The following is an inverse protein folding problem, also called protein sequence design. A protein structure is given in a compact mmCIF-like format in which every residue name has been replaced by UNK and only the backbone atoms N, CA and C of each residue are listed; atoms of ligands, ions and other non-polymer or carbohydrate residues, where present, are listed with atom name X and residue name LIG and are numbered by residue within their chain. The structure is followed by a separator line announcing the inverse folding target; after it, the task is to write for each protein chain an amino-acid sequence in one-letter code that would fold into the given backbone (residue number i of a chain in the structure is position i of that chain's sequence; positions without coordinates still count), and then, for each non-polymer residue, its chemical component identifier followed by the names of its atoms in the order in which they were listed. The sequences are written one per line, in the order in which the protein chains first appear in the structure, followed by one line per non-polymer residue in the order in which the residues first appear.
data_IF_039256825658
#
_entry.id   IF_039256825658
#
_cell.length_a   1.000
_cell.length_b   1.000
_cell.length_c   1.000
_cell.angle_alpha   90.00
_cell.angle_beta   90.00
_cell.angle_gamma   90.00
#
_symmetry.space_group_name_H-M   'P 1'
#
loop_
_entity.id
_entity.type
_entity.pdbx_description
1 polymer ?
#
# COMPACT_ATOMS: atom_id res chain seq x y z
N UNK A 1 32.06 -0.61 11.66
CA UNK A 1 32.51 -1.04 10.66
C UNK A 1 31.59 -1.30 9.54
N UNK A 2 31.15 -2.55 9.74
CA UNK A 2 30.00 -3.53 8.90
C UNK A 2 28.79 -2.97 9.42
N UNK A 3 28.33 -2.23 10.54
CA UNK A 3 27.19 -1.65 10.42
C UNK A 3 27.07 -0.89 9.25
N UNK A 4 27.75 0.41 9.08
CA UNK A 4 27.82 1.81 8.31
C UNK A 4 27.72 0.90 7.24
N UNK A 5 28.25 -0.07 6.53
CA UNK A 5 28.23 -0.96 5.16
C UNK A 5 26.79 -1.37 4.64
N UNK A 6 26.09 -2.16 5.76
CA UNK A 6 24.91 -2.26 5.50
C UNK A 6 23.98 -1.13 5.83
N UNK A 7 24.41 -0.27 6.03
CA UNK A 7 23.44 1.20 6.03
C UNK A 7 23.39 1.94 3.94
N UNK A 8 25.05 1.91 4.63
CA UNK A 8 25.19 2.81 3.19
C UNK A 8 24.46 1.92 2.28
N UNK A 9 24.40 0.50 2.01
CA UNK A 9 24.19 -0.38 1.04
C UNK A 9 22.25 -0.24 0.64
N UNK A 10 21.54 -0.04 1.91
CA UNK A 10 20.17 0.19 1.85
C UNK A 10 19.98 1.78 1.44
N UNK A 11 20.54 2.56 1.69
CA UNK A 11 20.46 4.24 1.18
C UNK A 11 20.61 3.99 -0.40
N UNK A 12 21.91 3.24 -0.51
CA UNK A 12 22.57 3.57 -2.45
C UNK A 12 21.27 2.67 -2.96
N UNK A 13 20.96 1.75 -2.70
CA UNK A 13 19.53 0.76 -3.45
C UNK A 13 18.35 1.31 -3.30
N UNK A 14 17.93 1.80 -2.36
CA UNK A 14 16.59 2.15 -1.88
C UNK A 14 16.67 3.93 -2.27
N UNK A 15 16.98 4.73 -2.07
CA UNK A 15 17.34 5.88 -1.92
C UNK A 15 16.72 6.45 -0.75
N UNK A 16 16.97 6.14 0.46
CA UNK A 16 16.23 5.96 1.59
C UNK A 16 17.71 7.05 2.87
N UNK A 17 16.61 7.65 3.48
CA UNK A 17 17.77 8.40 4.49
C UNK A 17 18.46 6.95 5.85
N UNK A 18 19.66 8.26 6.77
CA UNK A 18 20.76 6.97 6.91
C UNK A 18 19.60 6.57 8.40
N UNK A 19 18.47 7.55 8.69
CA UNK A 19 17.87 7.34 10.14
C UNK A 19 16.54 5.99 9.67
N UNK A 20 15.93 5.90 8.40
CA UNK A 20 15.49 4.84 8.06
C UNK A 20 16.21 3.39 7.59
N UNK A 21 16.97 3.73 7.00
CA UNK A 21 18.11 2.23 6.79
C UNK A 21 18.28 1.77 8.46
N UNK A 22 18.76 2.95 9.10
CA UNK A 22 18.98 2.28 10.42
C UNK A 22 17.41 1.59 11.27
N UNK A 23 16.64 2.22 11.33
CA UNK A 23 15.35 1.99 11.38
C UNK A 23 14.79 0.43 10.94
N UNK A 24 14.79 0.22 9.58
CA UNK A 24 14.82 -1.25 8.90
C UNK A 24 15.76 -1.89 9.68
N UNK A 25 17.00 -1.97 9.56
CA UNK A 25 17.77 -2.89 10.49
C UNK A 25 17.80 -3.65 11.91
N UNK A 26 17.04 -2.13 12.69
CA UNK A 26 16.59 -2.53 13.74
C UNK A 26 15.64 -3.56 13.96
N UNK A 27 14.79 -3.04 12.84
CA UNK A 27 13.11 -4.03 13.00
C UNK A 27 13.50 -5.15 12.33
N UNK A 28 14.63 -5.95 11.27
CA UNK A 28 14.91 -7.05 10.41
C UNK A 28 16.62 -7.60 11.51
N UNK A 29 16.76 -7.21 13.10
CA UNK A 29 17.47 -8.14 13.37
C UNK A 29 18.65 -8.04 12.56
N UNK A 30 18.85 -6.54 12.01
CA UNK A 30 20.54 -6.71 11.15
C UNK A 30 20.09 -7.73 9.92
N UNK A 31 19.07 -7.92 9.40
CA UNK A 31 19.32 -8.63 8.11
C UNK A 31 19.19 -7.81 6.89
N UNK A 32 19.80 -7.55 6.11
CA UNK A 32 19.88 -6.80 4.75
C UNK A 32 19.00 -7.31 3.95
N UNK A 33 18.75 -8.28 3.97
CA UNK A 33 17.80 -9.05 2.43
C UNK A 33 16.74 -8.68 3.79
N UNK A 34 15.96 -8.61 4.38
CA UNK A 34 14.77 -8.69 5.19
C UNK A 34 14.51 -6.68 4.94
N UNK A 35 15.24 -6.37 5.31
CA UNK A 35 15.02 -4.65 5.46
C UNK A 35 15.18 -4.07 3.99
N UNK A 36 16.02 -5.04 3.13
CA UNK A 36 15.02 -4.75 1.22
C UNK A 36 13.94 -4.90 1.33
N UNK A 37 13.41 -6.02 1.27
CA UNK A 37 12.17 -6.69 1.36
C UNK A 37 11.32 -5.79 1.82
N UNK A 38 11.44 -5.31 3.64
CA UNK A 38 10.86 -4.68 4.32
C UNK A 38 10.39 -2.51 3.24
N UNK A 39 11.41 -2.37 3.27
CA UNK A 39 11.51 -1.09 2.20
C UNK A 39 11.16 -0.92 0.84
N UNK A 40 10.89 -2.10 0.04
CA UNK A 40 9.97 -2.44 -1.12
C UNK A 40 8.43 -2.39 -0.62
N UNK A 41 8.12 -3.16 0.30
CA UNK A 41 6.80 -3.34 0.68
C UNK A 41 6.50 -1.60 1.28
N UNK A 42 7.04 -1.48 2.24
CA UNK A 42 7.01 0.26 2.15
C UNK A 42 6.63 1.11 1.28
N UNK A 43 7.47 1.23 0.29
CA UNK A 43 7.49 1.66 -1.31
C UNK A 43 6.09 1.95 -1.33
N UNK A 44 5.85 0.66 -2.00
CA UNK A 44 4.89 0.49 -2.40
C UNK A 44 3.45 0.76 -2.41
N UNK A 45 3.63 0.84 -0.44
CA UNK A 45 2.45 1.18 0.32
C UNK A 45 2.29 2.52 0.38
N UNK A 46 3.45 3.06 0.07
CA UNK A 46 3.51 4.79 -0.13
C UNK A 46 2.87 5.27 -1.47
N UNK A 47 2.86 4.39 -2.61
CA UNK A 47 2.69 4.94 -3.98
C UNK A 47 1.31 4.56 -3.63
N UNK A 48 0.53 3.98 -3.09
CA UNK A 48 -1.09 3.21 -3.13
C UNK A 48 -1.74 4.19 -1.39
N UNK A 49 -1.13 4.78 -1.14
CA UNK A 49 -1.80 5.15 0.44
C UNK A 49 -1.77 6.87 0.29
N UNK A 50 -2.70 7.50 0.55
CA UNK A 50 -2.67 9.36 0.70
C UNK A 50 -3.99 9.87 1.75
N UNK A 51 -3.16 10.92 2.11
CA UNK A 51 -4.08 11.63 3.04
C UNK A 51 -5.17 12.34 2.06
N UNK A 52 -6.16 12.47 2.79
CA UNK A 52 -7.17 13.50 1.87
C UNK A 52 -8.01 13.61 3.20
N UNK A 53 -8.80 15.17 2.65
CA UNK A 53 -9.37 15.78 4.06
C UNK A 53 -11.17 15.13 3.84
N UNK A 54 -11.50 14.54 5.44
CA UNK A 54 -12.79 14.15 4.91
C UNK A 54 -13.78 14.22 4.26
N UNK A 55 -13.56 15.68 4.07
CA UNK A 55 -15.24 15.93 3.42
C UNK A 55 -15.24 15.60 1.77
N UNK A 56 -13.75 15.29 1.13
CA UNK A 56 -13.22 15.57 -0.28
C UNK A 56 -12.82 13.45 -0.36
N UNK A 57 -12.90 12.45 0.39
CA UNK A 57 -12.99 11.30 0.71
C UNK A 57 -13.92 10.64 -0.46
N UNK A 58 -15.39 11.28 0.02
CA UNK A 58 -16.53 10.59 -1.40
C UNK A 58 -16.01 10.78 -2.55
N UNK A 59 -15.75 11.69 -2.72
CA UNK A 59 -15.18 12.87 -4.49
C UNK A 59 -13.99 11.72 -4.61
N UNK A 60 -13.44 11.16 -4.17
CA UNK A 60 -11.89 10.50 -3.84
C UNK A 60 -12.37 8.85 -4.34
N UNK A 61 -12.86 8.49 -3.51
CA UNK A 61 -13.66 6.94 -3.57
C UNK A 61 -14.54 6.98 -5.49
N UNK A 62 -15.18 7.86 -5.05
CA UNK A 62 -15.91 7.97 -7.05
C UNK A 62 -14.94 8.01 -7.92
N UNK A 63 -13.66 8.96 -8.00
CA UNK A 63 -12.80 8.88 -9.21
C UNK A 63 -11.97 7.60 -9.16
N UNK A 64 -11.71 7.03 -7.89
CA UNK A 64 -10.96 5.53 -7.89
C UNK A 64 -12.16 4.64 -8.35
N UNK A 65 -13.30 4.79 -8.45
CA UNK A 65 -14.18 3.83 -8.53
C UNK A 65 -14.37 4.00 -10.80
N UNK A 66 -14.57 5.15 -11.19
CA UNK A 66 -14.14 5.58 -12.30
C UNK A 66 -13.17 5.21 -13.32
N UNK A 67 -11.59 4.82 -12.26
CA UNK A 67 -10.86 4.60 -13.03
C UNK A 67 -10.75 3.01 -13.24
N UNK A 68 -11.26 2.03 -12.35
CA UNK A 68 -11.91 0.62 -12.87
C UNK A 68 -10.78 -0.30 -12.19
N UNK A 69 -8.88 0.33 -11.67
CA UNK A 69 -8.25 -0.74 -11.62
C UNK A 69 -8.27 -0.69 -10.14
N UNK A 70 -9.25 -0.14 -9.33
CA UNK A 70 -9.00 -0.58 -7.25
C UNK A 70 -9.99 -2.11 -7.19
N UNK A 71 -9.23 -2.97 -6.47
CA UNK A 71 -9.91 -4.07 -5.81
C UNK A 71 -10.71 -4.08 -4.53
N UNK A 72 -10.18 -2.95 -3.78
CA UNK A 72 -10.49 -2.81 -2.09
C UNK A 72 -9.60 -1.37 -2.42
N UNK A 73 -10.68 -0.48 -1.27
CA UNK A 73 -10.38 0.77 -0.37
C UNK A 73 -10.27 0.40 0.97
N UNK A 74 -9.47 0.75 1.55
CA UNK A 74 -9.34 1.40 3.19
C UNK A 74 -9.06 2.51 3.28
N UNK A 75 -9.91 3.33 4.38
CA UNK A 75 -9.68 4.18 4.88
C UNK A 75 -9.27 3.74 6.56
N UNK A 76 -7.93 4.83 6.79
CA UNK A 76 -8.24 4.84 8.22
C UNK A 76 -7.86 6.63 8.82
N UNK A 77 -7.62 6.69 10.32
CA UNK A 77 -8.44 7.98 10.14
C UNK A 77 -6.86 7.59 12.01
N UNK A 78 -6.15 8.69 12.15
CA UNK A 78 -5.16 8.50 13.19
C UNK A 78 -4.82 6.88 13.37
N UNK A 79 -4.29 6.31 12.26
CA UNK A 79 -3.80 4.74 12.71
C UNK A 79 -5.19 4.15 12.81
N UNK A 80 -6.18 4.00 12.45
CA UNK A 80 -7.24 3.46 13.20
C UNK A 80 -7.75 3.11 11.78
N UNK A 81 -7.85 1.90 11.27
CA UNK A 81 -9.39 1.66 10.44
C UNK A 81 -10.62 1.86 10.48
N UNK A 82 -11.05 2.77 9.84
CA UNK A 82 -12.39 3.35 9.94
C UNK A 82 -13.37 2.42 8.79
N UNK A 83 -12.56 2.01 8.11
CA UNK A 83 -13.57 1.28 6.73
C UNK A 83 -12.65 0.66 5.83
N UNK A 84 -13.22 -0.96 5.64
CA UNK A 84 -12.72 -1.28 4.49
C UNK A 84 -13.82 -1.94 3.43
N UNK A 85 -13.89 -2.13 2.16
CA UNK A 85 -15.02 -2.68 1.38
C UNK A 85 -14.10 -3.12 0.08
N UNK A 86 -14.50 -4.36 -0.81
CA UNK A 86 -13.82 -4.69 -1.72
C UNK A 86 -14.83 -3.74 -3.23
N UNK A 87 -14.02 -3.38 -3.81
CA UNK A 87 -14.71 -2.25 -5.25
C UNK A 87 -15.61 -3.18 -6.01
N UNK A 88 -14.83 -4.74 -6.53
CA UNK A 88 -15.67 -5.44 -7.39
C UNK A 88 -16.86 -6.12 -6.42
N UNK A 89 -17.20 -5.56 -5.76
CA UNK A 89 -18.61 -6.01 -5.08
C UNK A 89 -19.64 -4.61 -5.45
N UNK A 90 -19.25 -4.19 -6.35
CA UNK A 90 -20.31 -3.18 -6.57
C UNK A 90 -21.35 -3.04 -7.50
N UNK A 91 -21.85 -4.27 -8.28
CA UNK A 91 -23.18 -4.46 -8.60
C UNK A 91 -23.65 -5.80 -7.75
N UNK A 92 -23.96 -6.30 -7.13
CA UNK A 92 -24.38 -7.63 -6.37
C UNK A 92 -24.15 -7.91 -4.98
N UNK A 93 -22.64 -7.09 -4.18
CA UNK A 93 -22.35 -7.82 -2.75
C UNK A 93 -22.93 -6.58 -1.88
N UNK A 94 -23.61 -6.27 -1.96
CA UNK A 94 -23.80 -4.84 -0.77
C UNK A 94 -24.58 -6.09 0.21
N UNK A 95 -25.35 -6.74 0.23
CA UNK A 95 -25.85 -8.03 1.23
C UNK A 95 -25.09 -9.17 1.72
N UNK A 96 -23.33 -8.95 1.14
CA UNK A 96 -23.10 -10.30 1.63
C UNK A 96 -21.57 -9.92 2.40
N UNK A 97 -21.36 -9.20 3.63
CA UNK A 97 -20.03 -9.11 4.17
C UNK A 97 -20.35 -9.17 5.50
N UNK A 98 -20.29 -10.80 6.14
CA UNK A 98 -20.13 -10.54 7.89
C UNK A 98 -19.25 -10.02 8.92
N UNK A 99 -18.54 -9.19 8.38
CA UNK A 99 -17.67 -8.34 9.20
C UNK A 99 -17.75 -6.53 9.01
N UNK A 100 -19.01 -6.09 8.78
CA UNK A 100 -18.75 -4.48 8.70
C UNK A 100 -18.25 -3.98 10.39
N UNK A 101 -17.36 -3.85 10.51
CA UNK A 101 -17.07 -3.38 11.92
C UNK A 101 -17.57 -1.95 11.86
N UNK A 102 -19.02 -1.86 12.89
CA UNK A 102 -19.63 -1.25 13.73
C UNK A 102 -19.48 0.34 14.05
N UNK A 103 -17.88 0.73 13.39
CA UNK A 103 -17.44 2.28 13.84
C UNK A 103 -17.14 3.50 12.54
N UNK A 104 -17.99 3.39 11.98
CA UNK A 104 -17.94 3.98 10.95
C UNK A 104 -18.77 5.47 11.13
N UNK A 105 -19.59 6.21 12.32
CA UNK A 105 -20.52 6.99 12.34
C UNK A 105 -19.41 8.26 13.27
N UNK A 106 -18.96 7.93 13.81
CA UNK A 106 -18.44 8.83 14.75
C UNK A 106 -17.08 9.55 14.54
N UNK A 107 -15.81 9.09 13.69
CA UNK A 107 -14.62 9.71 12.90
C UNK A 107 -14.98 10.81 11.94
N UNK A 108 -15.55 10.72 11.15
CA UNK A 108 -15.58 11.46 9.97
C UNK A 108 -15.69 13.03 10.33
N UNK A 109 -15.85 13.86 11.86
CA UNK A 109 -15.45 15.28 12.38
C UNK A 109 -14.10 15.40 12.49
N UNK A 110 -12.66 14.53 11.89
CA UNK A 110 -11.89 14.74 13.13
C UNK A 110 -10.38 15.26 11.64
N UNK A 111 -11.09 15.99 10.88
CA UNK A 111 -10.09 16.68 9.82
C UNK A 111 -9.59 15.48 8.35
N UNK A 112 -8.54 14.83 9.07
CA UNK A 112 -7.62 14.28 8.07
C UNK A 112 -8.04 12.80 7.67
N UNK A 113 -8.20 12.32 6.62
CA UNK A 113 -8.15 10.77 6.46
C UNK A 113 -7.17 9.65 5.52
N UNK A 114 -6.80 8.94 5.62
CA UNK A 114 -5.78 8.20 4.88
C UNK A 114 -6.30 7.12 3.71
N UNK A 115 -6.29 7.49 2.56
CA UNK A 115 -7.26 5.92 1.67
C UNK A 115 -5.46 5.21 1.07
N UNK A 116 -5.87 4.47 1.59
CA UNK A 116 -5.27 2.91 0.96
C UNK A 116 -5.78 2.24 -0.05
N UNK A 117 -5.33 1.74 -1.31
CA UNK A 117 -6.08 1.02 -2.01
C UNK A 117 -5.46 -0.23 -2.71
N UNK A 118 -6.09 -1.32 -2.34
CA UNK A 118 -5.25 -2.47 -3.40
C UNK A 118 -5.62 -2.09 -4.96
N UNK A 119 -4.87 -2.02 -5.95
CA UNK A 119 -5.23 -2.28 -7.56
C UNK A 119 -4.81 -3.93 -7.62
N UNK A 120 -5.56 -4.00 -8.91
CA UNK A 120 -5.23 -5.69 -9.04
C UNK A 120 -3.91 -5.54 -10.04
N UNK A 121 -2.81 -6.31 -9.34
CA UNK A 121 -1.65 -6.10 -10.32
C UNK A 121 -2.05 -6.56 -11.67
N UNK A 122 -1.26 -6.38 -12.45
CA UNK A 122 -1.24 -7.26 -14.07
C UNK A 122 -0.33 -7.76 -13.85
N UNK A 123 -1.23 -9.38 -13.85
CA UNK A 123 -0.25 -10.59 -13.90
C UNK A 123 0.68 -10.18 -14.96
N UNK A 124 1.94 -10.35 -14.59
CA UNK A 124 3.03 -10.77 -15.60
C UNK A 124 3.08 -12.26 -16.21
N UNK A 125 2.63 -11.74 -17.04
CA UNK A 125 2.37 -12.96 -17.37
C UNK A 125 3.98 -13.48 -18.17
N UNK A 126 4.15 -14.98 -17.35
CA UNK A 126 4.97 -15.57 -17.00
C UNK A 126 5.77 -16.03 -18.79
N UNK A 127 4.98 -15.50 -19.59
CA UNK A 127 5.56 -15.81 -21.16
C UNK A 127 7.53 -15.36 -21.21
N UNK A 128 7.89 -16.18 -20.83
CA UNK A 128 8.97 -15.86 -21.00
C UNK A 128 9.34 -16.03 -22.68
N UNK A 129 9.55 -14.96 -23.60
CA UNK A 129 9.71 -14.83 -24.95
C UNK A 129 10.74 -16.36 -25.40
N UNK A 130 10.13 -17.13 -26.06
CA UNK A 130 10.64 -18.29 -26.43
C UNK A 130 12.52 -17.67 -27.15
N UNK A 131 13.12 -18.12 -26.80
CA UNK A 131 14.50 -17.76 -27.39
C UNK A 131 14.39 -18.14 -28.92
N UNK A 132 14.12 -17.01 -29.98
CA UNK A 132 14.09 -17.29 -31.48
C UNK A 132 15.68 -17.69 -31.58
N UNK A 133 15.65 -19.00 -31.38
CA UNK A 133 17.27 -19.20 -32.78
C UNK A 133 17.12 -18.69 -33.92
N UNK A 134 18.37 -18.07 -34.40
CA UNK A 134 18.35 -17.12 -35.49
C UNK A 134 19.97 -17.71 -36.02
N UNK A 135 20.00 -18.94 -36.52
CA UNK A 135 21.57 -18.99 -37.46
C UNK A 135 23.32 -18.76 -36.87
#
# INVERSE_FOLDING_TARGET
MEDLKKIDLLRERMGIGYQEAVELLHLTEGSVVDALVLAEARQKKAETAWEVRARDVVGKIRELLREGNVTKVKITHRGRQVLVFPVTAGVVGALLLPKLTLAAAAVCLLGRCCIEVERESPEVDGSMPETEQVH
#
